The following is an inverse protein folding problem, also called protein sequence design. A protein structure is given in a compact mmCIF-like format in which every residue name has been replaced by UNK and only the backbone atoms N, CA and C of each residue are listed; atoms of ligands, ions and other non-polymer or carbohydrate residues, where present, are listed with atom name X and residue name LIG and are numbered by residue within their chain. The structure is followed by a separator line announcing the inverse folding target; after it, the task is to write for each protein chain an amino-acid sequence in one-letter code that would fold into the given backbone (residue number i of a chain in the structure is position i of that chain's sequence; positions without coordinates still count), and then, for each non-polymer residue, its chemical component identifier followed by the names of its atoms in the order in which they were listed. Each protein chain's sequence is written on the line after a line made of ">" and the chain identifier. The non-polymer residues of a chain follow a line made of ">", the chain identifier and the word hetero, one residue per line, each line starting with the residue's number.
data_IF_127488694381
#
_entry.id   IF_127488694381
#
_cell.length_a   1.000
_cell.length_b   1.000
_cell.length_c   1.000
_cell.angle_alpha   90.00
_cell.angle_beta   90.00
_cell.angle_gamma   90.00
#
_symmetry.space_group_name_H-M   'P 1'
#
loop_
_entity.id
_entity.type
_entity.pdbx_description
1 polymer ?
#
# COMPACT_ATOMS: atom_id res chain seq x y z
N UNK A 1 -28.59 -10.09 14.38
CA UNK A 1 -27.65 -8.95 14.68
C UNK A 1 -26.57 -10.13 14.32
N UNK A 2 -25.43 -10.13 13.67
CA UNK A 2 -24.60 -11.35 12.82
C UNK A 2 -23.66 -11.74 14.13
N UNK A 3 -23.59 -12.25 15.63
CA UNK A 3 -22.61 -12.78 16.31
C UNK A 3 -21.81 -13.38 15.86
N UNK A 4 -20.98 -12.45 15.44
CA UNK A 4 -19.29 -13.32 14.19
C UNK A 4 -18.54 -12.58 15.61
N UNK A 5 -17.59 -13.66 16.11
CA UNK A 5 -16.10 -13.00 16.78
C UNK A 5 -15.06 -13.25 15.85
N UNK A 6 -14.48 -12.31 15.65
CA UNK A 6 -12.89 -12.11 14.81
C UNK A 6 -11.80 -12.79 15.60
N UNK A 7 -11.44 -13.69 14.61
CA UNK A 7 -10.26 -14.29 14.77
C UNK A 7 -9.14 -14.21 14.69
N UNK A 8 -9.11 -13.79 13.38
CA UNK A 8 -7.77 -12.93 12.70
C UNK A 8 -8.03 -11.94 11.24
N UNK A 9 -6.92 -11.05 11.05
CA UNK A 9 -7.61 -10.55 10.21
C UNK A 9 -6.24 -10.56 8.78
N UNK A 10 -6.04 -10.80 7.83
CA UNK A 10 -4.89 -10.92 7.25
C UNK A 10 -4.59 -11.96 6.77
N UNK A 11 -4.74 -13.21 7.24
CA UNK A 11 -4.51 -14.61 7.61
C UNK A 11 -3.88 -15.38 6.42
N UNK A 12 -2.88 -15.47 6.52
CA UNK A 12 -2.27 -16.60 5.11
C UNK A 12 -2.56 -17.68 4.92
N UNK A 13 -2.85 -18.33 3.86
CA UNK A 13 -3.96 -19.58 3.47
C UNK A 13 -3.23 -19.70 1.80
N UNK A 14 -2.59 -20.72 2.16
CA UNK A 14 -1.71 -21.42 0.37
C UNK A 14 -1.51 -20.22 -0.45
N UNK A 15 -0.57 -19.84 0.52
CA UNK A 15 0.20 -17.90 -0.01
C UNK A 15 -0.55 -16.85 -0.66
N UNK A 16 -2.51 -17.11 0.06
CA UNK A 16 -3.14 -16.07 -0.32
C UNK A 16 -3.42 -15.61 0.70
N UNK A 17 -4.05 -14.54 0.98
CA UNK A 17 -4.54 -13.71 2.37
C UNK A 17 -5.93 -13.36 2.09
N UNK A 18 -6.60 -13.99 3.46
CA UNK A 18 -8.20 -13.52 3.30
C UNK A 18 -7.86 -12.34 4.24
N UNK A 19 -9.22 -11.59 4.09
CA UNK A 19 -9.48 -10.37 4.68
C UNK A 19 -9.98 -10.56 5.95
N UNK A 20 -10.37 -11.24 6.23
CA UNK A 20 -11.00 -11.85 8.10
C UNK A 20 -11.74 -13.16 8.09
N UNK A 21 -10.83 -13.91 9.03
CA UNK A 21 -11.47 -14.83 9.86
C UNK A 21 -12.35 -14.87 10.89
N UNK A 22 -13.36 -15.16 11.36
CA UNK A 22 -14.41 -15.17 11.87
C UNK A 22 -14.70 -16.71 12.61
N UNK A 23 -15.16 -16.65 13.68
CA UNK A 23 -16.22 -17.41 14.26
C UNK A 23 -17.78 -17.17 14.59
N UNK A 24 -18.80 -17.56 14.51
CA UNK A 24 -19.93 -17.74 15.14
C UNK A 24 -19.93 -18.23 16.72
N UNK A 25 -20.85 -17.86 17.55
CA UNK A 25 -20.99 -18.19 18.84
C UNK A 25 -21.16 -19.82 18.92
N UNK A 26 -21.80 -20.46 17.51
CA UNK A 26 -21.55 -22.15 17.68
C UNK A 26 -20.30 -22.54 17.16
N UNK A 27 -18.98 -21.42 17.29
CA UNK A 27 -17.78 -22.40 16.75
C UNK A 27 -17.64 -22.21 14.73
N UNK A 28 -18.94 -21.67 14.26
CA UNK A 28 -18.62 -21.67 12.57
C UNK A 28 -17.78 -21.22 12.14
N UNK A 29 -16.77 -21.35 11.24
CA UNK A 29 -15.66 -20.87 11.02
C UNK A 29 -16.83 -19.85 9.78
N UNK A 30 -16.33 -18.20 9.95
CA UNK A 30 -17.15 -17.74 8.77
C UNK A 30 -15.63 -16.50 7.77
N UNK A 31 -15.82 -16.73 6.83
CA UNK A 31 -14.95 -16.18 5.98
C UNK A 31 -15.18 -14.81 5.31
N UNK A 32 -14.77 -13.87 5.63
CA UNK A 32 -14.89 -12.35 5.48
C UNK A 32 -14.06 -11.72 3.88
N UNK A 33 -14.43 -11.81 3.04
CA UNK A 33 -13.43 -10.79 1.50
C UNK A 33 -14.35 -9.78 2.02
N UNK A 34 -13.48 -8.31 1.84
CA UNK A 34 -14.25 -7.14 1.72
C UNK A 34 -13.20 -6.16 0.61
N UNK A 35 -14.20 -5.55 -0.25
CA UNK A 35 -13.32 -5.03 -1.04
C UNK A 35 -13.58 -3.75 -1.45
N UNK A 36 -13.48 -2.56 -1.61
CA UNK A 36 -13.39 -1.03 -1.78
C UNK A 36 -14.10 -0.72 -2.81
N UNK A 37 -14.41 -1.61 -4.20
CA UNK A 37 -14.40 -1.40 -5.50
C UNK A 37 -15.71 -2.59 -5.77
N UNK A 38 -16.17 -2.55 -7.21
CA UNK A 38 -16.17 -3.76 -7.86
C UNK A 38 -15.40 -4.61 -8.12
N UNK A 39 -15.31 -5.98 -8.04
CA UNK A 39 -14.07 -6.77 -7.81
C UNK A 39 -15.35 -8.15 -8.45
N UNK A 40 -14.69 -8.06 -9.96
CA UNK A 40 -15.57 -9.81 -10.71
C UNK A 40 -14.57 -11.05 -10.22
N UNK A 41 -13.86 -11.36 -9.31
CA UNK A 41 -13.19 -12.43 -8.98
C UNK A 41 -13.39 -12.91 -7.56
N UNK A 42 -14.57 -11.59 -6.99
CA UNK A 42 -14.43 -12.36 -5.44
C UNK A 42 -15.19 -13.66 -4.92
N UNK A 43 -16.27 -14.15 -5.89
CA UNK A 43 -16.68 -15.77 -5.79
C UNK A 43 -15.59 -16.62 -5.92
N UNK A 44 -14.79 -16.35 -6.56
CA UNK A 44 -13.67 -17.22 -6.79
C UNK A 44 -12.35 -17.59 -5.68
N UNK A 45 -12.43 -16.09 -5.41
CA UNK A 45 -11.13 -15.96 -4.02
C UNK A 45 -12.02 -17.31 -3.14
N UNK A 46 -13.00 -16.45 -2.79
CA UNK A 46 -14.05 -17.27 -1.73
C UNK A 46 -13.91 -18.79 -1.34
N UNK A 47 -14.23 -19.32 -2.93
CA UNK A 47 -13.82 -20.58 -3.37
C UNK A 47 -12.72 -21.25 -3.58
N UNK A 48 -11.51 -20.68 -3.88
CA UNK A 48 -10.13 -20.57 -3.45
C UNK A 48 -10.06 -20.96 -1.89
N UNK A 49 -10.13 -20.14 -0.85
CA UNK A 49 -10.63 -19.85 0.55
C UNK A 49 -10.45 -20.95 0.95
N UNK A 50 -12.08 -21.71 0.54
CA UNK A 50 -12.74 -22.89 1.41
C UNK A 50 -12.38 -23.69 0.95
N UNK A 51 -11.60 -23.94 -0.11
CA UNK A 51 -10.54 -25.27 -0.71
C UNK A 51 -9.40 -25.11 0.16
N UNK A 52 -8.88 -24.60 0.99
CA UNK A 52 -7.82 -24.68 1.69
C UNK A 52 -7.97 -24.24 3.03
N UNK A 53 -8.65 -24.05 3.42
CA UNK A 53 -9.38 -23.99 4.56
C UNK A 53 -10.37 -25.00 5.02
N UNK A 54 -10.73 -26.44 4.48
CA UNK A 54 -11.07 -26.99 4.67
C UNK A 54 -9.79 -28.37 4.50
N UNK A 55 -8.90 -27.85 3.93
CA UNK A 55 -7.39 -29.23 3.91
C UNK A 55 -7.13 -28.87 5.36
N UNK A 56 -6.49 -27.70 5.30
CA UNK A 56 -5.48 -27.11 6.67
C UNK A 56 -6.08 -27.01 7.96
N UNK A 57 -7.32 -26.54 7.69
CA UNK A 57 -8.17 -26.67 9.41
C UNK A 57 -7.74 -25.60 10.21
N UNK A 58 -7.69 -24.46 9.88
CA UNK A 58 -6.73 -23.55 11.48
C UNK A 58 -7.85 -23.34 12.45
N UNK A 59 -6.47 -23.06 13.28
CA UNK A 59 -7.77 -22.74 14.75
C UNK A 59 -8.52 -23.72 15.30
N UNK A 60 -8.39 -25.08 14.89
CA UNK A 60 -8.92 -26.26 15.19
C UNK A 60 -9.38 -26.09 16.85
N UNK A 61 -8.95 -26.05 17.33
CA UNK A 61 -9.06 -25.83 18.73
C UNK A 61 -10.52 -24.93 18.96
N UNK A 62 -10.50 -24.40 18.15
CA UNK A 62 -11.45 -23.34 18.25
C UNK A 62 -12.78 -23.07 17.35
N UNK A 63 -12.76 -23.78 15.91
CA UNK A 63 -13.56 -23.93 15.22
C UNK A 63 -14.01 -25.38 14.84
N UNK A 64 -15.79 -25.57 14.73
CA UNK A 64 -16.02 -26.82 14.33
C UNK A 64 -15.83 -26.63 12.74
N UNK A 65 -14.80 -27.32 12.35
CA UNK A 65 -15.02 -28.00 10.97
C UNK A 65 -16.11 -28.92 10.38
N UNK A 66 -16.62 -29.22 11.01
CA UNK A 66 -18.36 -30.59 10.64
C UNK A 66 -19.45 -29.36 10.45
N UNK A 67 -19.41 -28.26 10.85
CA UNK A 67 -20.42 -26.68 10.27
C UNK A 67 -19.49 -26.54 8.40
N UNK A 68 -20.47 -26.27 7.98
CA UNK A 68 -19.99 -25.59 6.66
C UNK A 68 -19.23 -24.05 7.03
N UNK A 69 -18.29 -23.74 6.34
CA UNK A 69 -17.62 -22.63 6.19
C UNK A 69 -18.97 -21.53 5.68
N UNK A 70 -18.55 -20.73 6.43
CA UNK A 70 -19.58 -19.50 5.77
C UNK A 70 -18.86 -18.17 5.12
N UNK A 71 -19.61 -18.03 4.10
CA UNK A 71 -18.61 -17.12 3.04
C UNK A 71 -19.49 -16.03 2.79
N UNK A 72 -18.84 -14.88 3.30
CA UNK A 72 -19.36 -13.85 3.15
C UNK A 72 -18.36 -12.95 2.14
N UNK A 73 -19.24 -12.32 0.87
CA UNK A 73 -18.46 -10.85 0.72
C UNK A 73 -18.89 -9.58 0.78
N UNK A 74 -18.41 -8.87 0.88
CA UNK A 74 -18.69 -7.31 1.32
C UNK A 74 -17.92 -6.11 0.41
N UNK A 75 -19.12 -5.46 -0.45
CA UNK A 75 -18.85 -4.43 -1.49
C UNK A 75 -19.89 -3.56 -2.03
N UNK A 76 -18.97 -2.80 -2.27
CA UNK A 76 -20.11 -1.46 -2.24
C UNK A 76 -21.32 -1.63 -3.53
N UNK A 77 -20.92 -2.32 -4.77
CA UNK A 77 -21.58 -3.44 -5.55
C UNK A 77 -20.70 -4.13 -6.16
N UNK A 78 -21.85 -5.53 -6.42
CA UNK A 78 -21.09 -6.62 -7.12
C UNK A 78 -21.11 -6.56 -8.55
N UNK A 79 -19.98 -6.98 -9.54
CA UNK A 79 -20.10 -7.01 -11.12
C UNK A 79 -21.41 -8.19 -11.26
N UNK A 80 -21.92 -8.23 -12.53
CA UNK A 80 -22.72 -9.45 -13.08
C UNK A 80 -22.08 -10.58 -12.82
N UNK A 81 -20.73 -10.79 -13.52
CA UNK A 81 -20.54 -12.43 -12.92
C UNK A 81 -20.08 -12.85 -11.69
N UNK A 82 -20.03 -12.15 -10.59
CA UNK A 82 -20.52 -12.54 -9.48
C UNK A 82 -21.79 -13.02 -9.15
N UNK A 83 -22.97 -12.39 -9.77
CA UNK A 83 -24.40 -13.08 -9.40
C UNK A 83 -24.56 -14.49 -10.22
N UNK A 84 -24.00 -14.57 -11.30
CA UNK A 84 -23.69 -15.62 -12.22
C UNK A 84 -23.10 -16.69 -11.81
N UNK A 85 -21.61 -16.74 -11.12
CA UNK A 85 -20.87 -17.47 -10.39
C UNK A 85 -21.31 -17.80 -9.28
N UNK A 86 -21.87 -17.06 -8.58
CA UNK A 86 -23.05 -17.40 -7.35
C UNK A 86 -23.86 -18.60 -7.70
N UNK A 87 -24.41 -18.27 -8.57
CA UNK A 87 -25.95 -18.80 -9.19
C UNK A 87 -25.19 -20.46 -9.72
N UNK A 88 -24.29 -20.34 -10.31
CA UNK A 88 -23.76 -21.77 -10.61
C UNK A 88 -22.74 -22.50 -9.85
N UNK A 89 -22.38 -21.92 -8.40
CA UNK A 89 -21.74 -22.46 -7.82
C UNK A 89 -22.23 -23.45 -6.78
N UNK A 90 -21.66 -24.45 -6.05
CA UNK A 90 -22.10 -25.55 -5.23
C UNK A 90 -22.71 -25.15 -3.79
N UNK A 91 -21.08 -24.03 -3.72
CA UNK A 91 -20.97 -23.26 -2.54
C UNK A 91 -21.91 -22.14 -2.18
N UNK A 92 -22.22 -22.00 -0.77
CA UNK A 92 -23.40 -21.15 -0.75
C UNK A 92 -22.22 -19.64 -0.31
N UNK A 93 -22.71 -18.63 -1.03
CA UNK A 93 -22.45 -17.04 -0.87
C UNK A 93 -22.95 -16.34 -0.48
N UNK A 94 -22.80 -15.43 0.82
CA UNK A 94 -23.43 -14.15 1.05
C UNK A 94 -22.89 -13.04 0.55
N UNK A 95 -23.64 -12.17 0.02
CA UNK A 95 -23.12 -11.13 -1.01
C UNK A 95 -23.93 -9.50 -0.20
N UNK A 96 -23.13 -9.23 0.67
CA UNK A 96 -23.34 -7.56 1.24
C UNK A 96 -23.24 -6.44 0.45
N UNK A 97 -24.19 -5.69 0.15
CA UNK A 97 -23.27 -4.23 -0.08
C UNK A 97 -23.30 -3.34 0.79
N UNK A 98 -22.71 -2.52 1.01
CA UNK A 98 -21.77 -1.38 1.61
C UNK A 98 -22.30 -0.49 1.05
N UNK A 99 -22.87 1.07 1.79
CA UNK A 99 -23.16 2.34 1.52
C UNK A 99 -22.15 3.29 2.98
N UNK A 100 -21.49 4.37 2.06
CA UNK A 100 -21.21 5.29 3.42
C UNK A 100 -22.18 6.59 3.07
N UNK A 101 -22.78 6.74 4.16
CA UNK A 101 -23.75 7.64 3.55
C UNK A 101 -23.57 8.94 4.70
N UNK A 102 -23.53 10.38 4.05
CA UNK A 102 -23.35 11.33 4.73
C UNK A 102 -24.61 12.30 5.18
N UNK A 103 -25.37 12.62 6.43
CA UNK A 103 -26.39 13.11 7.08
C UNK A 103 -26.27 14.82 6.40
N UNK A 104 -26.86 14.81 5.64
CA UNK A 104 -27.02 16.58 5.25
C UNK A 104 -27.24 17.24 6.15
N UNK A 105 -27.45 16.86 7.57
CA UNK A 105 -27.44 17.94 8.33
C UNK A 105 -26.20 18.03 9.29
N UNK A 106 -25.49 17.35 9.44
CA UNK A 106 -24.72 17.05 9.70
C UNK A 106 -22.96 16.77 9.23
N UNK A 107 -21.94 17.85 8.40
CA UNK A 107 -21.30 17.24 7.49
C UNK A 107 -20.06 15.97 8.22
N UNK A 108 -20.28 15.86 9.52
CA UNK A 108 -19.24 15.18 10.36
C UNK A 108 -19.63 13.36 10.55
N UNK A 109 -20.87 13.12 10.35
CA UNK A 109 -21.71 12.10 10.57
C UNK A 109 -21.81 11.27 9.03
N UNK A 110 -20.96 10.13 9.07
CA UNK A 110 -21.32 9.40 8.03
C UNK A 110 -21.45 8.11 9.02
N UNK A 111 -22.60 7.23 7.61
CA UNK A 111 -23.45 6.35 8.18
C UNK A 111 -22.87 5.03 7.46
N UNK A 112 -22.22 3.61 7.83
CA UNK A 112 -22.41 2.86 6.85
C UNK A 112 -23.32 1.73 7.29
N UNK A 113 -24.08 2.11 6.05
CA UNK A 113 -25.18 0.92 5.53
C UNK A 113 -24.74 0.13 5.43
N UNK A 114 -25.25 -1.20 5.57
CA UNK A 114 -24.89 -2.66 5.17
C UNK A 114 -26.32 -3.01 4.31
N UNK A 115 -26.35 -3.77 3.59
CA UNK A 115 -27.61 -4.00 2.80
C UNK A 115 -27.40 -5.44 2.18
N UNK A 116 -28.44 -6.36 2.97
CA UNK A 116 -28.37 -8.20 2.16
C UNK A 116 -28.98 -8.25 0.95
N UNK A 117 -28.98 -8.60 0.13
CA UNK A 117 -29.18 -8.99 -1.07
C UNK A 117 -30.81 -9.95 -0.69
N UNK A 118 -31.78 -9.27 -1.02
CA UNK A 118 -32.83 -10.04 -0.89
C UNK A 118 -34.08 -9.41 0.67
N UNK A 119 -33.10 -8.78 1.33
CA UNK A 119 -34.09 -7.76 2.03
C UNK A 119 -33.48 -6.52 1.86
N UNK A 120 -34.22 -5.37 1.78
CA UNK A 120 -33.74 -3.89 1.35
C UNK A 120 -33.87 -3.74 3.07
N UNK A 121 -33.60 -4.27 4.44
CA UNK A 121 -33.42 -3.99 5.38
C UNK A 121 -32.02 -3.32 6.26
N UNK A 122 -31.90 -2.19 5.99
CA UNK A 122 -30.67 -1.96 6.94
C UNK A 122 -30.54 -2.30 7.84
N UNK A 123 -29.38 -3.27 8.32
CA UNK A 123 -28.95 -3.32 9.62
C UNK A 123 -28.14 -3.21 10.84
N UNK A 124 -27.57 -2.00 10.38
CA UNK A 124 -26.50 -1.29 11.26
C UNK A 124 -26.55 -0.02 11.02
N UNK A 125 -27.38 0.99 11.35
CA UNK A 125 -26.89 2.50 11.62
C UNK A 125 -25.75 2.63 12.59
N UNK A 126 -24.06 2.79 11.93
CA UNK A 126 -23.07 2.71 13.31
C UNK A 126 -22.75 4.23 12.52
N UNK A 127 -22.64 5.28 13.36
CA UNK A 127 -21.98 6.52 13.30
C UNK A 127 -20.81 6.08 12.95
N UNK A 128 -20.43 5.85 12.22
CA UNK A 128 -18.56 6.15 11.53
C UNK A 128 -17.91 7.52 12.13
N UNK A 129 -17.93 7.94 13.21
CA UNK A 129 -17.15 8.80 13.81
C UNK A 129 -16.22 9.31 12.66
N UNK A 130 -16.72 10.66 11.98
CA UNK A 130 -15.21 10.97 11.06
C UNK A 130 -14.45 11.24 12.77
N UNK A 131 -13.90 10.30 12.76
CA UNK A 131 -11.84 10.77 12.95
C UNK A 131 -12.40 11.86 12.07
N UNK A 132 -12.13 12.58 12.12
CA UNK A 132 -11.31 14.26 11.68
C UNK A 132 -10.11 13.63 11.42
N UNK A 133 -9.31 12.83 10.41
CA UNK A 133 -8.15 12.41 10.38
C UNK A 133 -7.46 13.44 10.56
N UNK A 134 -7.92 14.53 10.67
CA UNK A 134 -7.21 15.98 11.31
C UNK A 134 -7.72 15.87 12.78
N UNK A 135 -8.44 15.53 13.44
CA UNK A 135 -8.70 15.79 14.86
C UNK A 135 -8.22 14.28 16.08
N UNK A 136 -8.12 12.96 15.16
CA UNK A 136 -7.57 12.10 15.48
C UNK A 136 -6.54 12.11 15.03
N UNK A 137 -5.83 12.39 14.08
CA UNK A 137 -4.53 12.78 13.56
C UNK A 137 -3.87 14.05 14.73
N UNK A 138 -4.85 14.82 15.12
CA UNK A 138 -4.61 15.84 15.82
C UNK A 138 -4.52 15.52 17.71
N UNK A 139 -5.28 14.22 17.69
CA UNK A 139 -4.99 13.64 18.83
C UNK A 139 -4.62 12.30 19.11
N UNK A 140 -4.27 11.90 18.22
CA UNK A 140 -2.68 10.52 17.93
C UNK A 140 -1.85 11.47 17.94
N UNK A 141 -1.51 12.87 17.33
CA UNK A 141 -0.41 13.66 17.47
C UNK A 141 -0.22 14.20 18.70
N UNK A 142 -1.57 14.50 19.51
CA UNK A 142 -1.56 14.86 20.64
C UNK A 142 -1.09 13.93 21.78
N UNK A 143 -1.30 12.63 21.51
CA UNK A 143 -1.30 11.47 22.10
C UNK A 143 0.22 11.12 21.63
N UNK A 144 0.83 11.26 20.69
CA UNK A 144 1.87 11.10 20.65
C UNK A 144 3.30 11.79 20.61
N UNK A 145 2.46 13.20 21.09
CA UNK A 145 3.41 14.26 21.46
C UNK A 145 2.83 14.17 22.98
N UNK A 146 2.11 13.67 23.65
CA UNK A 146 1.78 13.19 24.99
C UNK A 146 2.36 11.78 25.43
N UNK A 147 2.17 10.51 24.91
CA UNK A 147 2.85 9.70 25.02
C UNK A 147 4.20 9.39 24.63
N UNK A 148 5.24 9.51 25.09
CA UNK A 148 6.67 8.99 24.46
C UNK A 148 6.25 7.56 23.70
N UNK A 149 6.56 7.64 22.41
CA UNK A 149 6.30 6.82 21.24
C UNK A 149 6.65 8.02 19.72
N UNK A 150 7.38 8.65 19.60
CA UNK A 150 8.97 8.04 19.52
C UNK A 150 10.05 9.34 20.26
N UNK A 151 10.67 8.48 21.17
CA UNK A 151 12.12 9.13 21.22
C UNK A 151 12.71 8.03 19.95
N UNK A 152 12.50 7.99 18.84
CA UNK A 152 13.50 7.78 17.84
C UNK A 152 14.15 9.06 17.37
N UNK A 153 16.04 8.36 16.88
CA UNK A 153 17.04 9.48 17.36
C UNK A 153 16.77 10.35 16.01
N UNK A 154 16.13 11.59 16.12
CA UNK A 154 16.66 12.53 15.24
C UNK A 154 14.97 13.77 15.19
N UNK A 155 15.64 15.08 15.41
CA UNK A 155 14.80 15.57 15.49
C UNK A 155 14.24 16.37 13.83
N UNK A 156 13.82 15.90 13.13
CA UNK A 156 12.98 16.31 11.51
C UNK A 156 12.30 17.15 11.54
N UNK A 157 12.43 18.38 10.93
CA UNK A 157 12.07 19.75 10.73
C UNK A 157 10.52 19.07 10.11
N UNK A 158 9.32 19.86 9.90
CA UNK A 158 8.23 20.09 9.00
C UNK A 158 8.70 19.92 8.02
N UNK A 159 7.77 19.24 7.13
CA UNK A 159 7.83 19.04 5.65
C UNK A 159 7.30 20.91 4.80
N UNK A 160 8.43 20.90 3.98
CA UNK A 160 8.36 21.82 3.64
C UNK A 160 6.91 22.11 2.34
N UNK A 161 6.53 23.39 2.65
CA UNK A 161 5.34 23.86 1.68
C UNK A 161 5.03 22.78 0.40
N UNK A 162 5.66 22.68 -0.28
CA UNK A 162 5.72 22.14 -1.77
C UNK A 162 5.51 20.28 -1.57
N UNK A 163 6.17 19.92 -0.77
CA UNK A 163 5.67 18.70 -0.27
C UNK A 163 4.53 18.35 0.27
N UNK A 164 4.01 19.30 1.41
CA UNK A 164 2.63 19.49 0.99
C UNK A 164 1.69 19.43 0.10
N UNK A 165 1.64 20.31 -0.56
CA UNK A 165 1.08 20.20 -2.22
C UNK A 165 0.76 19.08 -2.63
N UNK A 166 2.15 18.27 -2.84
CA UNK A 166 2.04 17.05 -3.37
C UNK A 166 1.24 16.20 -2.41
N UNK A 167 1.61 15.89 -1.82
CA UNK A 167 0.82 15.29 -0.49
C UNK A 167 -0.68 14.85 -0.69
N UNK A 168 -1.15 16.94 -0.63
CA UNK A 168 -2.78 17.29 -0.75
C UNK A 168 -2.55 16.64 -1.97
N UNK A 169 -2.19 15.69 -2.89
CA UNK A 169 -3.01 15.28 -3.84
C UNK A 169 -3.21 13.62 -4.33
N UNK A 170 -2.66 13.49 -2.97
CA UNK A 170 -2.35 11.77 -3.03
C UNK A 170 -3.00 10.96 -2.33
N UNK A 171 -3.00 9.60 -2.38
CA UNK A 171 -4.27 9.30 -1.76
C UNK A 171 -3.80 8.90 -0.14
N UNK A 172 -4.54 9.07 1.22
CA UNK A 172 -3.56 9.08 2.23
C UNK A 172 -3.09 8.03 2.45
N UNK A 173 -3.13 6.79 2.43
CA UNK A 173 -1.88 5.98 2.11
C UNK A 173 -0.49 6.18 1.83
N UNK A 174 -0.81 6.26 0.49
CA UNK A 174 0.20 6.88 -0.23
C UNK A 174 1.15 8.35 0.89
N UNK A 175 0.60 9.15 1.42
CA UNK A 175 0.93 10.42 1.93
C UNK A 175 1.35 9.26 3.00
N UNK A 176 1.14 8.74 4.42
CA UNK A 176 1.98 8.21 5.22
C UNK A 176 3.20 7.56 5.14
N UNK A 177 3.36 6.93 3.95
CA UNK A 177 4.44 6.07 3.33
C UNK A 177 5.32 7.12 2.63
N UNK A 178 4.99 7.97 2.20
CA UNK A 178 5.98 9.22 2.05
C UNK A 178 6.47 10.14 3.30
N UNK A 179 5.92 9.88 3.79
CA UNK A 179 5.95 10.96 5.05
C UNK A 179 7.41 10.28 5.89
N UNK A 180 6.71 8.40 6.52
CA UNK A 180 7.82 7.82 6.85
C UNK A 180 8.93 7.63 6.24
N UNK A 181 9.39 7.51 4.81
CA UNK A 181 10.07 7.62 3.73
C UNK A 181 11.39 8.72 4.06
N UNK A 182 10.37 9.79 4.18
CA UNK A 182 11.03 11.24 4.64
C UNK A 182 11.73 11.27 5.85
N UNK A 183 11.26 11.19 6.53
CA UNK A 183 11.48 10.78 7.94
C UNK A 183 13.17 10.06 8.28
N UNK A 184 12.72 8.55 7.65
CA UNK A 184 14.18 7.72 7.40
C UNK A 184 15.46 8.50 6.76
N UNK A 185 15.22 9.31 5.93
CA UNK A 185 16.24 9.62 4.72
C UNK A 185 17.17 11.08 5.16
N UNK A 186 15.74 11.85 6.20
CA UNK A 186 16.59 12.82 7.24
C UNK A 186 16.89 12.65 8.76
N UNK A 187 16.84 10.97 9.07
CA UNK A 187 17.13 10.59 9.97
C UNK A 187 18.72 10.18 10.16
N UNK A 188 18.91 9.27 8.69
CA UNK A 188 19.47 8.08 7.90
C UNK A 188 20.70 8.82 8.13
N UNK A 189 21.07 9.92 8.23
CA UNK A 189 22.21 10.79 7.93
C UNK A 189 22.15 12.52 7.85
N UNK A 190 22.70 12.87 8.87
CA UNK A 190 22.73 14.36 9.01
C UNK A 190 22.59 15.64 8.22
N UNK A 191 23.49 15.35 7.41
CA UNK A 191 23.96 16.38 5.84
C UNK A 191 22.78 16.07 5.12
N UNK A 192 21.94 14.71 4.61
CA UNK A 192 20.74 14.94 3.92
C UNK A 192 19.86 16.02 4.42
N UNK A 193 19.36 16.63 3.19
CA UNK A 193 18.81 17.73 2.89
C UNK A 193 17.50 17.78 2.44
N UNK A 194 16.23 17.98 2.71
CA UNK A 194 15.35 18.05 1.60
C UNK A 194 15.46 19.43 0.96
N UNK A 195 15.41 19.42 -0.55
CA UNK A 195 15.87 20.31 -1.49
C UNK A 195 15.01 20.31 -2.73
N UNK A 196 14.30 21.46 -3.26
CA UNK A 196 12.92 21.98 -4.00
C UNK A 196 13.87 22.26 -5.20
N UNK A 197 13.14 21.94 -6.21
CA UNK A 197 13.62 22.20 -7.44
C UNK A 197 12.36 21.75 -8.30
N UNK A 198 11.73 22.58 -8.80
CA UNK A 198 10.73 22.99 -9.61
C UNK A 198 9.37 22.05 -9.29
N UNK A 199 9.19 21.21 -9.83
CA UNK A 199 8.11 19.98 -9.00
C UNK A 199 8.45 18.25 -9.36
N UNK A 200 9.66 18.77 -8.58
CA UNK A 200 10.47 17.82 -8.10
C UNK A 200 11.06 18.01 -6.76
N UNK A 201 11.41 17.25 -5.50
CA UNK A 201 12.02 17.24 -4.34
C UNK A 201 13.03 16.20 -4.06
N UNK A 202 14.24 16.83 -3.75
CA UNK A 202 15.79 16.13 -3.96
C UNK A 202 15.87 16.02 -2.44
N UNK A 203 16.33 14.68 -2.12
CA UNK A 203 17.15 14.34 -0.76
C UNK A 203 18.67 14.43 -1.09
N UNK A 204 19.25 14.46 -0.47
CA UNK A 204 21.06 14.36 -0.56
C UNK A 204 21.76 15.75 -0.27
N UNK A 205 23.20 15.45 -0.40
CA UNK A 205 23.49 16.95 0.12
C UNK A 205 23.76 18.21 -0.69
N UNK A 206 23.11 18.15 -1.86
CA UNK A 206 22.85 19.02 -2.68
C UNK A 206 22.23 18.88 -4.19
N UNK A 207 21.41 19.34 -5.05
CA UNK A 207 20.46 19.03 -6.31
C UNK A 207 21.70 17.78 -6.58
N UNK A 208 23.40 17.98 -6.78
CA UNK A 208 23.98 17.61 -7.37
C UNK A 208 24.51 16.21 -7.21
N UNK A 209 24.26 15.88 -5.57
CA UNK A 209 24.53 14.70 -4.95
C UNK A 209 23.15 14.13 -4.15
N UNK A 210 22.30 13.81 -5.18
CA UNK A 210 20.85 13.58 -4.80
C UNK A 210 21.32 11.74 -4.43
N UNK A 211 20.50 10.90 -3.10
CA UNK A 211 20.35 10.01 -3.11
C UNK A 211 19.01 9.54 -3.28
N UNK A 212 17.78 10.61 -3.40
CA UNK A 212 16.35 10.04 -3.90
C UNK A 212 15.90 11.26 -4.36
N UNK A 213 14.85 10.73 -4.89
CA UNK A 213 13.99 11.98 -6.03
C UNK A 213 12.50 11.71 -6.09
N UNK A 214 11.88 12.74 -5.40
CA UNK A 214 10.14 12.79 -5.64
C UNK A 214 9.86 13.40 -7.03
N UNK A 215 9.09 13.21 -7.54
CA UNK A 215 8.56 13.91 -8.37
C UNK A 215 7.28 13.58 -8.97
N UNK A 216 6.19 14.80 -8.95
CA UNK A 216 4.73 15.06 -9.01
C UNK A 216 4.68 14.66 -10.47
N UNK A 217 4.17 14.11 -10.92
CA UNK A 217 3.32 13.89 -12.49
C UNK A 217 1.70 14.03 -12.04
N UNK A 218 1.23 14.91 -13.05
CA UNK A 218 -0.06 15.82 -13.21
C UNK A 218 -0.38 14.96 -14.31
N UNK A 219 -1.73 14.27 -14.81
CA UNK A 219 -2.32 13.90 -15.66
C UNK A 219 -2.97 14.86 -16.53
N UNK A 220 -2.94 15.34 -17.51
CA UNK A 220 -3.37 15.92 -18.74
C UNK A 220 -4.51 15.73 -19.03
N UNK A 221 -5.22 14.38 -18.79
CA UNK A 221 -6.30 13.32 -19.30
C UNK A 221 -7.00 13.52 -17.70
N UNK A 222 -8.24 13.63 -17.84
CA UNK A 222 -9.66 13.44 -16.56
C UNK A 222 -9.59 11.72 -16.12
N UNK A 223 -8.60 11.00 -16.74
CA UNK A 223 -8.86 9.23 -16.28
C UNK A 223 -7.88 8.84 -16.14
N UNK A 224 -6.17 9.70 -15.78
CA UNK A 224 -5.68 9.15 -14.92
C UNK A 224 -5.38 10.11 -13.65
N UNK A 225 -5.52 9.69 -13.01
CA UNK A 225 -5.10 10.56 -11.01
C UNK A 225 -3.64 10.62 -10.91
N UNK A 226 -2.92 12.05 -10.84
CA UNK A 226 -1.95 12.62 -10.34
C UNK A 226 -1.42 11.37 -9.04
N UNK A 227 0.06 11.47 -9.86
CA UNK A 227 0.88 10.25 -8.79
C UNK A 227 2.40 10.86 -8.67
N UNK A 228 3.01 9.97 -7.47
CA UNK A 228 4.03 10.64 -6.89
C UNK A 228 5.36 9.65 -7.96
N UNK A 229 6.58 9.72 -8.13
CA UNK A 229 7.24 9.05 -8.79
C UNK A 229 8.26 9.15 -8.00
N UNK A 230 8.74 7.95 -7.34
CA UNK A 230 10.01 8.23 -6.90
C UNK A 230 11.29 7.34 -7.41
N UNK A 231 12.28 8.26 -7.42
CA UNK A 231 13.20 7.61 -7.89
C UNK A 231 14.82 7.97 -6.95
N UNK A 232 15.84 6.81 -6.87
CA UNK A 232 16.68 6.43 -5.88
C UNK A 232 17.91 6.37 -7.10
N UNK A 233 19.71 6.62 -6.13
CA UNK A 233 20.70 6.48 -6.98
C UNK A 233 21.15 5.40 -6.53
N UNK A 234 20.87 4.38 -7.57
CA UNK A 234 21.09 2.73 -7.32
C UNK A 234 22.02 1.79 -7.86
N UNK A 235 22.83 1.28 -7.62
CA UNK A 235 23.97 0.38 -8.53
C UNK A 235 23.12 0.06 -9.74
N UNK A 236 23.78 0.53 -10.93
CA UNK A 236 23.44 0.15 -12.08
C UNK A 236 23.77 -1.28 -12.25
N UNK A 237 22.86 -2.48 -12.96
CA UNK A 237 23.44 -3.49 -13.56
C UNK A 237 24.29 -3.76 -14.73
N UNK A 238 25.16 -4.76 -14.19
CA UNK A 238 26.43 -4.80 -14.99
C UNK A 238 25.71 -5.09 -16.69
N UNK A 239 24.51 -5.27 -17.06
CA UNK A 239 24.20 -5.44 -18.59
C UNK A 239 24.06 -4.05 -18.79
N UNK A 240 24.20 -3.23 -18.15
CA UNK A 240 23.57 -1.88 -18.46
C UNK A 240 24.67 -0.16 -18.40
N UNK A 241 26.07 -1.45 -17.46
CA UNK A 241 26.88 0.17 -17.43
C UNK A 241 27.79 0.75 -18.91
N UNK A 242 27.57 -0.51 -19.60
CA UNK A 242 27.87 0.28 -21.33
C UNK A 242 27.37 1.27 -21.65
N UNK A 243 25.78 1.54 -21.21
CA UNK A 243 24.88 2.61 -22.00
C UNK A 243 25.32 3.82 -20.73
N UNK A 244 26.04 3.60 -19.87
CA UNK A 244 26.47 5.21 -18.84
C UNK A 244 27.82 5.68 -18.81
N UNK A 245 28.48 5.38 -20.47
CA UNK A 245 30.17 5.21 -20.96
C UNK A 245 30.05 6.99 -21.08
N UNK A 246 28.80 8.09 -20.82
CA UNK A 246 29.26 9.46 -21.31
C UNK A 246 29.62 10.16 -20.03
N UNK A 247 29.50 9.53 -19.22
CA UNK A 247 30.10 10.44 -18.21
C UNK A 247 31.58 9.53 -17.50
N UNK A 248 32.38 10.34 -17.81
CA UNK A 248 33.90 10.10 -17.85
C UNK A 248 34.50 9.10 -15.32
N UNK A 249 33.34 9.25 -15.33
CA UNK A 249 32.87 8.43 -13.88
C UNK A 249 31.95 6.70 -14.20
N UNK A 250 33.03 6.31 -13.86
CA UNK A 250 32.56 4.38 -13.58
C UNK A 250 31.87 4.44 -12.48
N UNK A 251 31.21 5.61 -11.59
CA UNK A 251 30.15 5.68 -10.83
C UNK A 251 28.79 4.09 -11.05
N UNK A 252 29.09 3.23 -10.55
CA UNK A 252 28.35 1.75 -10.57
C UNK A 252 27.05 2.52 -10.60
N UNK A 253 26.77 3.50 -9.65
CA UNK A 253 24.94 4.11 -9.65
C UNK A 253 24.53 4.98 -10.38
N UNK A 254 23.04 4.54 -10.42
CA UNK A 254 22.83 5.70 -11.70
C UNK A 254 20.79 5.95 -10.96
N UNK A 255 20.34 6.94 -11.49
CA UNK A 255 19.03 6.75 -11.43
C UNK A 255 18.15 6.14 -11.81
N UNK A 256 17.71 5.53 -10.77
CA UNK A 256 16.17 4.56 -10.90
C UNK A 256 14.78 5.20 -10.36
N UNK A 257 13.86 4.76 -11.51
CA UNK A 257 12.48 4.76 -11.24
C UNK A 257 11.73 3.85 -10.26
N UNK A 258 11.33 3.75 -9.44
CA UNK A 258 10.86 2.31 -8.21
C UNK A 258 9.06 2.60 -8.67
N UNK A 259 8.83 1.76 -9.53
CA UNK A 259 7.41 1.23 -9.70
C UNK A 259 6.78 0.13 -8.47
N UNK A 260 6.23 1.04 -7.74
CA UNK A 260 5.71 0.42 -6.16
C UNK A 260 4.12 -0.44 -6.60
N UNK A 261 3.35 -1.19 -5.38
CA UNK A 261 2.62 -1.49 -5.50
C UNK A 261 1.23 -0.62 -4.95
N UNK A 262 -0.16 -0.43 -5.07
CA UNK A 262 -0.98 0.44 -5.29
C UNK A 262 -0.87 1.05 -3.61
N UNK A 263 -0.10 0.44 -2.29
CA UNK A 263 -0.20 0.61 -1.13
C UNK A 263 1.57 1.48 -0.94
N UNK A 264 2.14 1.74 -2.06
CA UNK A 264 3.67 2.34 -1.72
C UNK A 264 4.44 1.60 -1.17
N UNK A 265 4.44 0.21 -0.53
CA UNK A 265 5.52 -0.38 0.53
C UNK A 265 6.02 -1.04 -0.40
N UNK A 266 5.77 -2.17 -1.46
CA UNK A 266 6.36 -2.75 -1.72
C UNK A 266 7.28 -2.24 -3.34
N UNK A 267 7.90 -2.73 -4.15
CA UNK A 267 8.74 -2.01 -4.88
C UNK A 267 8.54 -3.54 -6.19
N UNK A 268 7.42 -3.83 -6.95
CA UNK A 268 7.36 -4.63 -8.23
C UNK A 268 8.76 -4.33 -9.12
N UNK A 269 8.94 -3.14 -9.75
CA UNK A 269 9.82 -3.15 -10.50
C UNK A 269 10.42 -2.17 -10.94
N UNK A 270 12.00 -2.39 -11.59
CA UNK A 270 12.68 -0.97 -11.34
C UNK A 270 13.28 -0.60 -13.06
N UNK A 271 12.93 0.68 -13.01
CA UNK A 271 13.50 1.10 -14.57
C UNK A 271 14.74 2.10 -14.53
N UNK A 272 15.87 1.46 -15.31
CA UNK A 272 16.95 2.47 -15.28
C UNK A 272 16.87 4.12 -16.13
N UNK A 273 17.08 5.02 -15.51
CA UNK A 273 17.39 6.38 -16.58
C UNK A 273 18.93 6.64 -16.84
N UNK A 274 18.86 6.89 -18.17
CA UNK A 274 20.24 7.31 -18.69
C UNK A 274 19.98 8.68 -19.24
N UNK A 275 21.14 9.78 -19.77
CA UNK A 275 20.97 10.72 -19.66
C UNK A 275 20.87 11.16 -21.53
N UNK A 276 21.30 9.78 -22.09
CA UNK A 276 21.11 9.66 -23.26
C UNK A 276 20.20 8.76 -24.13
N UNK A 277 19.43 8.72 -23.05
CA UNK A 277 17.96 8.01 -23.37
C UNK A 277 17.18 7.71 -22.30
N UNK A 278 15.78 8.15 -22.89
CA UNK A 278 15.14 8.30 -21.77
C UNK A 278 13.99 7.39 -21.13
N UNK A 279 14.85 5.93 -21.68
CA UNK A 279 14.31 4.56 -21.88
C UNK A 279 15.02 3.96 -21.83
N UNK A 280 16.16 3.75 -21.71
CA UNK A 280 17.56 2.70 -21.65
C UNK A 280 16.71 1.34 -21.44
N UNK A 281 15.57 0.95 -21.20
CA UNK A 281 14.29 -0.40 -21.14
C UNK A 281 13.18 0.55 -21.24
N UNK A 282 12.08 -0.25 -22.35
CA UNK A 282 11.10 0.41 -22.46
C UNK A 282 10.10 -0.53 -21.81
N UNK A 283 10.57 -1.57 -21.05
CA UNK A 283 10.38 -2.10 -20.36
C UNK A 283 11.02 -2.41 -18.58
N UNK A 284 9.92 -2.08 -17.55
CA UNK A 284 10.27 -2.31 -16.04
C UNK A 284 11.07 -3.79 -15.95
N UNK A 285 12.05 -3.55 -15.49
CA UNK A 285 12.92 -4.86 -14.85
C UNK A 285 12.22 -5.39 -13.34
N UNK A 286 11.63 -6.78 -13.31
CA UNK A 286 11.50 -7.12 -12.00
C UNK A 286 12.10 -6.93 -10.89
N UNK A 287 11.75 -6.95 -9.81
CA UNK A 287 12.35 -5.98 -8.52
C UNK A 287 13.81 -7.16 -8.30
N UNK A 288 13.31 -8.85 -8.12
CA UNK A 288 14.47 -9.65 -7.86
C UNK A 288 15.41 -9.93 -8.95
N UNK A 289 14.87 -9.94 -10.37
CA UNK A 289 15.98 -9.61 -11.41
C UNK A 289 17.07 -8.78 -11.09
N UNK A 290 17.21 -7.63 -10.63
CA UNK A 290 17.48 -6.19 -10.03
C UNK A 290 18.51 -6.75 -9.24
N UNK A 291 18.18 -7.09 -8.26
CA UNK A 291 19.03 -7.44 -6.87
C UNK A 291 20.06 -8.60 -6.75
N UNK A 292 19.25 -9.46 -7.57
CA UNK A 292 20.83 -10.45 -8.35
C UNK A 292 21.83 -10.26 -9.06
N UNK A 293 21.31 -9.14 -9.82
CA UNK A 293 22.04 -8.30 -10.68
C UNK A 293 23.32 -7.84 -9.81
N UNK A 294 22.80 -7.09 -8.94
CA UNK A 294 23.26 -6.10 -8.43
C UNK A 294 24.47 -6.67 -6.88
N UNK A 295 23.56 -8.08 -6.32
CA UNK A 295 24.41 -8.85 -5.68
C UNK A 295 23.54 -8.62 -4.26
N UNK A 296 22.61 -7.85 -4.75
CA UNK A 296 21.56 -8.26 -3.16
C UNK A 296 20.29 -9.20 -3.29
N UNK A 297 20.35 -9.47 -1.60
CA UNK A 297 19.23 -10.62 -1.52
C UNK A 297 17.74 -9.48 -1.54
N UNK A 298 16.78 -10.76 -1.49
CA UNK A 298 15.43 -9.99 -1.00
C UNK A 298 15.14 -9.33 -0.08
N UNK A 299 15.75 -9.30 0.86
CA UNK A 299 15.18 -8.17 2.22
C UNK A 299 15.40 -6.10 1.29
N UNK A 300 16.04 -6.33 0.27
CA UNK A 300 16.12 -4.51 -0.42
C UNK A 300 14.49 -4.69 -1.18
N UNK A 301 13.55 -5.78 -1.22
CA UNK A 301 12.55 -5.43 -1.76
C UNK A 301 11.77 -4.59 -0.67
N UNK A 302 12.00 -4.41 0.34
CA UNK A 302 11.60 -3.11 1.08
C UNK A 302 12.04 -2.31 0.72
N UNK A 303 11.39 -1.18 0.75
CA UNK A 303 11.58 0.49 0.04
C UNK A 303 12.38 1.12 1.00
N UNK A 304 12.50 1.07 2.21
CA UNK A 304 13.30 1.43 3.20
C UNK A 304 14.52 0.80 3.43
N UNK A 305 15.01 -0.40 2.96
CA UNK A 305 16.24 -0.96 2.52
C UNK A 305 17.09 -0.56 1.64
N UNK A 306 16.25 -0.20 0.85
CA UNK A 306 16.75 0.05 -0.80
C UNK A 306 17.29 1.95 -0.59
N UNK A 307 16.64 2.67 0.22
CA UNK A 307 16.81 3.98 0.73
C UNK A 307 18.03 4.11 1.33
N UNK A 308 17.99 3.14 2.47
CA UNK A 308 19.03 3.19 3.15
C UNK A 308 20.29 2.60 2.21
N UNK A 309 21.01 1.80 1.60
CA UNK A 309 21.20 1.37 0.50
C UNK A 309 21.93 2.96 -0.12
N UNK A 310 20.51 3.66 -0.80
CA UNK A 310 21.20 4.76 -1.35
C UNK A 310 21.57 5.77 -0.57
N UNK A 311 21.39 6.03 0.93
CA UNK A 311 21.96 6.91 1.45
C UNK A 311 23.53 6.09 1.74
N UNK A 312 23.53 5.55 1.90
CA UNK A 312 25.27 4.74 2.09
C UNK A 312 26.09 4.86 0.39
N UNK A 313 25.50 4.71 -0.42
CA UNK A 313 26.19 4.69 -1.92
C UNK A 313 26.30 6.10 -2.25
N UNK A 314 25.65 7.01 -2.06
CA UNK A 314 26.14 8.21 -2.10
C UNK A 314 26.02 8.91 -1.56
N UNK A 315 25.83 8.84 -0.45
CA UNK A 315 26.60 10.19 0.68
C UNK A 315 27.74 9.86 1.77
N UNK A 316 27.94 8.29 2.11
CA UNK A 316 29.13 7.95 2.97
C UNK A 316 30.23 7.79 2.38
N UNK A 317 29.70 6.93 1.11
CA UNK A 317 31.16 6.80 0.14
C UNK A 317 32.22 8.15 -0.54
N UNK A 318 31.92 9.36 -0.21
CA UNK A 318 31.87 10.89 -0.77
C UNK A 318 32.30 11.76 0.32
#
# INVERSE_FOLDING_TARGET
>A
MWDIIPLERQFMIAEEYTVILAKTKNSQLVVLEITETEDPDIINQLTHYYHYLKIEQPFQDQINYNLPIRLIAIAPNFHKHNFIDRLYNILQFELIRFAIINDSENINNFHLHLYLENNHQITINKTIPLVNQELEEKAEIAKLSNLQLFKLKGQVNSPRKVLVNFLDKLSPVTKIEILKLREQMLTSNQRVKEIKDGRSIFYGLSKTKPCCQFKLFSSTTSRNLDHLQCYLWLPIPKRFIRFNKASNKISGTGRMYLGFDADFQTIQTITYWTIMNRYANETPISMNIYLDEIGLDQEYQKVEKLFDLAVKLNLENN
#
